data_IF_982394664422
#
_entry.id   IF_982394664422
#
_cell.length_a   1.000
_cell.length_b   1.000
_cell.length_c   1.000
_cell.angle_alpha   90.00
_cell.angle_beta   90.00
_cell.angle_gamma   90.00
#
_symmetry.space_group_name_H-M   'P 1'
#
loop_
_entity.id
_entity.type
_entity.pdbx_description
1 polymer ?
#
# COMPACT_ATOMS: atom_id res chain seq x y z
N UNK A 1 17.96 -1.42 -6.43
CA UNK A 1 17.66 -0.12 -7.24
C UNK A 1 17.09 -0.17 -8.45
N UNK A 2 16.95 -0.98 -10.00
CA UNK A 2 16.62 -0.96 -10.95
C UNK A 2 14.74 -0.84 -10.39
N UNK A 3 14.65 -1.68 -9.45
CA UNK A 3 13.00 -1.31 -9.24
C UNK A 3 13.02 0.05 -8.51
N UNK A 4 13.75 0.36 -7.68
CA UNK A 4 13.60 1.86 -7.09
C UNK A 4 13.20 3.45 -7.56
N UNK A 5 13.70 2.62 -9.06
CA UNK A 5 13.84 4.24 -10.21
C UNK A 5 12.65 3.89 -11.22
N UNK A 6 11.97 2.98 -11.64
CA UNK A 6 10.46 2.83 -12.11
C UNK A 6 9.52 3.13 -11.10
N UNK A 7 9.64 2.90 -9.86
CA UNK A 7 8.36 3.48 -8.86
C UNK A 7 8.06 5.33 -8.82
N UNK A 8 9.18 5.53 -8.44
CA UNK A 8 9.61 6.98 -8.64
C UNK A 8 9.56 7.89 -9.74
N UNK A 9 9.47 7.18 -10.73
CA UNK A 9 9.24 7.66 -12.10
C UNK A 9 7.58 8.38 -11.93
N UNK A 10 6.68 6.92 -11.47
CA UNK A 10 5.61 7.52 -11.67
C UNK A 10 4.53 8.37 -10.77
N UNK A 11 5.15 8.73 -9.68
CA UNK A 11 4.53 9.78 -8.28
C UNK A 11 5.04 10.97 -9.02
N UNK A 12 6.18 11.40 -9.80
CA UNK A 12 6.43 12.71 -10.51
C UNK A 12 5.20 13.43 -11.82
N UNK A 13 4.72 12.32 -12.19
CA UNK A 13 4.30 12.24 -13.80
C UNK A 13 2.50 12.64 -13.58
N UNK A 14 1.98 12.82 -12.58
CA UNK A 14 0.49 12.84 -12.54
C UNK A 14 0.16 14.29 -11.23
N UNK A 15 1.23 15.16 -11.32
CA UNK A 15 0.81 16.67 -10.51
C UNK A 15 1.07 18.16 -11.49
N UNK A 16 -0.30 17.91 -12.17
CA UNK A 16 -0.98 19.04 -12.68
C UNK A 16 -1.24 19.83 -11.02
N UNK A 17 -0.34 20.63 -10.76
CA UNK A 17 -0.41 21.75 -9.71
C UNK A 17 -1.09 21.80 -8.18
N UNK A 18 -0.45 21.07 -7.83
CA UNK A 18 -1.06 20.55 -6.69
C UNK A 18 -0.05 21.10 -5.54
N UNK A 19 -0.83 22.03 -4.46
CA UNK A 19 0.71 22.69 -3.14
C UNK A 19 1.38 21.96 -2.99
N UNK A 20 2.89 22.68 -3.48
CA UNK A 20 4.03 22.03 -3.63
C UNK A 20 4.52 21.20 -1.83
N UNK A 21 3.75 21.46 -1.12
CA UNK A 21 4.05 21.21 0.46
C UNK A 21 3.29 19.64 0.83
N UNK A 22 2.36 19.46 -0.16
CA UNK A 22 1.35 18.44 0.01
C UNK A 22 2.04 17.09 -1.44
N UNK A 23 2.95 17.69 -2.27
CA UNK A 23 3.67 16.79 -2.52
C UNK A 23 4.94 16.21 -1.97
N UNK A 24 5.68 17.06 -1.02
CA UNK A 24 6.90 16.85 -0.78
C UNK A 24 6.52 15.74 0.30
N UNK A 25 5.63 16.11 1.27
CA UNK A 25 4.70 14.91 1.83
C UNK A 25 4.32 13.40 1.32
N UNK A 26 3.82 13.92 0.61
CA UNK A 26 3.64 12.31 0.03
C UNK A 26 4.58 11.10 -0.35
N UNK A 27 6.00 12.49 -1.31
CA UNK A 27 7.00 11.84 -1.34
C UNK A 27 7.96 10.83 -0.17
N UNK A 28 8.00 11.81 0.69
CA UNK A 28 8.38 11.55 2.21
C UNK A 28 8.15 10.12 2.62
N UNK A 29 6.48 9.84 2.30
CA UNK A 29 5.53 8.55 2.69
C UNK A 29 5.92 7.47 2.00
N UNK A 30 5.95 7.73 1.09
CA UNK A 30 6.32 6.92 -0.19
C UNK A 30 7.34 6.29 -0.21
N UNK A 31 8.72 7.24 0.39
CA UNK A 31 9.85 6.53 0.24
C UNK A 31 10.15 5.73 1.68
N UNK A 32 9.20 6.17 2.61
CA UNK A 32 9.60 5.29 4.01
C UNK A 32 8.98 3.77 3.61
N UNK A 33 7.98 3.81 3.36
CA UNK A 33 7.23 2.79 2.37
C UNK A 33 8.31 1.94 1.81
N UNK A 34 9.05 2.38 1.19
CA UNK A 34 9.72 1.41 -0.18
C UNK A 34 10.64 0.65 0.54
N UNK A 35 11.30 2.31 1.48
CA UNK A 35 12.86 1.53 2.61
C UNK A 35 12.02 -0.08 3.64
N UNK A 36 10.58 0.15 3.92
CA UNK A 36 10.09 -0.43 4.99
C UNK A 36 10.34 -1.81 3.83
N UNK A 37 10.92 -3.04 4.74
CA UNK A 37 10.22 -4.61 4.33
C UNK A 37 9.04 -4.99 4.70
N UNK A 38 7.83 -3.59 4.89
CA UNK A 38 6.78 -4.61 5.71
C UNK A 38 5.66 -3.24 5.77
N UNK A 39 4.69 -3.53 5.92
CA UNK A 39 4.02 -2.83 6.21
C UNK A 39 4.07 -1.85 7.18
N UNK A 40 3.67 -0.55 7.42
CA UNK A 40 4.22 0.56 8.84
C UNK A 40 2.45 1.08 8.92
N UNK A 41 2.33 0.93 10.25
CA UNK A 41 1.64 2.05 10.58
C UNK A 41 1.12 3.53 10.49
N UNK A 42 0.50 4.62 10.42
CA UNK A 42 0.70 5.58 10.62
C UNK A 42 1.47 6.40 11.58
N UNK A 43 1.70 5.74 12.84
CA UNK A 43 2.66 6.34 13.81
C UNK A 43 3.25 5.89 13.84
N UNK A 44 4.04 4.76 13.03
CA UNK A 44 5.54 4.41 13.00
C UNK A 44 6.22 5.27 11.82
N UNK A 45 5.40 5.49 10.82
CA UNK A 45 5.88 6.46 9.67
C UNK A 45 6.03 8.00 10.08
N UNK A 46 5.08 8.41 11.36
CA UNK A 46 5.39 9.69 12.00
C UNK A 46 6.56 9.61 12.14
N UNK A 47 7.01 8.41 13.44
CA UNK A 47 8.21 8.56 14.14
C UNK A 47 9.20 8.83 13.00
N UNK A 48 9.60 8.28 11.83
CA UNK A 48 10.84 7.68 11.22
C UNK A 48 10.81 9.05 10.22
N UNK A 49 9.95 9.48 10.18
CA UNK A 49 9.49 10.78 9.42
C UNK A 49 9.90 12.54 9.88
N UNK A 50 9.66 12.35 11.38
CA UNK A 50 9.92 13.09 12.53
C UNK A 50 10.75 14.46 11.77
N UNK A 51 11.96 13.94 11.57
CA UNK A 51 12.88 14.74 11.54
C UNK A 51 13.02 15.42 9.76
N UNK A 52 12.58 14.90 9.49
CA UNK A 52 12.19 15.23 7.73
C UNK A 52 10.97 16.08 7.67
N UNK A 53 10.34 16.48 9.24
CA UNK A 53 9.67 17.51 9.36
C UNK A 53 7.94 17.22 8.96
N UNK A 54 7.72 15.77 9.18
CA UNK A 54 6.08 14.98 9.43
C UNK A 54 5.71 15.57 10.94
N UNK A 55 5.47 16.25 11.41
CA UNK A 55 5.43 15.95 12.91
C UNK A 55 3.80 16.00 13.38
N UNK A 56 3.00 16.13 12.52
CA UNK A 56 1.18 15.33 13.25
C UNK A 56 0.73 14.25 12.51
N UNK A 57 -0.12 13.72 13.03
CA UNK A 57 -0.45 12.46 12.33
C UNK A 57 -1.78 13.03 11.19
N UNK A 58 -2.54 14.30 11.28
CA UNK A 58 -3.02 14.14 10.35
C UNK A 58 -2.14 14.55 8.68
N UNK A 59 -0.55 14.61 8.89
CA UNK A 59 0.00 15.44 8.18
C UNK A 59 0.08 14.04 6.98
N UNK A 60 0.31 13.04 7.56
CA UNK A 60 0.77 11.31 7.35
C UNK A 60 -0.46 11.00 7.09
N UNK A 61 -1.73 10.68 7.31
CA UNK A 61 -2.73 10.58 6.82
C UNK A 61 -3.44 11.14 6.17
N UNK A 62 -3.41 12.39 5.44
CA UNK A 62 -3.49 13.09 4.44
C UNK A 62 -2.75 12.37 3.12
N UNK A 63 -1.32 12.38 3.74
CA UNK A 63 -0.29 12.00 2.40
C UNK A 63 -0.62 10.40 1.78
N UNK A 64 -1.07 9.83 3.24
CA UNK A 64 -1.53 8.18 2.89
C UNK A 64 -2.31 8.11 1.76
N UNK A 65 -3.59 9.11 2.39
CA UNK A 65 -4.87 9.69 1.71
C UNK A 65 -4.34 8.88 0.00
N UNK A 66 -3.89 10.54 -0.41
CA UNK A 66 -3.29 10.71 -1.53
C UNK A 66 -2.53 9.59 -2.62
N UNK A 67 -1.73 8.89 -1.68
CA UNK A 67 -0.85 7.68 -2.48
C UNK A 67 -2.14 6.33 -2.49
N UNK A 68 -3.08 6.39 -1.76
CA UNK A 68 -4.18 5.48 -2.01
C UNK A 68 -4.64 5.83 -3.04
N UNK A 69 -5.54 6.54 -3.07
CA UNK A 69 -6.30 7.57 -4.47
C UNK A 69 -5.93 7.59 -5.45
N UNK A 70 -4.28 7.39 -5.85
CA UNK A 70 -3.21 7.18 -6.90
C UNK A 70 -3.13 5.22 -7.36
N UNK A 71 -3.52 4.62 -5.87
CA UNK A 71 -3.17 3.87 -6.16
C UNK A 71 -1.56 2.81 -6.00
N UNK A 72 -0.61 4.07 -5.29
CA UNK A 72 0.63 3.73 -5.02
C UNK A 72 1.00 2.65 -3.62
N UNK A 73 -0.17 2.78 -2.77
CA UNK A 73 -0.45 2.53 -1.67
C UNK A 73 -1.45 1.98 -1.23
N UNK A 74 -1.52 0.53 -0.41
CA UNK A 74 -2.42 -0.34 0.06
C UNK A 74 -2.76 -0.13 1.08
N UNK A 75 -3.92 0.01 1.96
CA UNK A 75 -4.26 -0.41 3.24
C UNK A 75 -4.77 -2.03 3.65
N UNK A 76 -3.61 -2.43 4.49
CA UNK A 76 -4.04 -3.20 5.06
C UNK A 76 -4.70 -3.39 6.74
N UNK A 77 -5.92 -3.99 6.44
CA UNK A 77 -6.82 -3.30 7.55
C UNK A 77 -6.45 -4.25 8.74
N UNK A 78 -6.88 -5.70 8.68
CA UNK A 78 -6.08 -6.61 9.70
C UNK A 78 -5.01 -5.89 10.62
N UNK A 79 -3.98 -4.99 10.23
CA UNK A 79 -2.86 -5.13 11.13
C UNK A 79 -2.85 -3.14 11.07
N UNK A 80 -3.98 -2.48 10.45
CA UNK A 80 -4.01 -1.23 11.03
C UNK A 80 -2.92 -0.43 10.44
N UNK A 81 -2.31 -0.78 8.85
CA UNK A 81 -0.71 -0.49 8.38
C UNK A 81 -0.84 -0.12 7.15
N UNK A 82 0.45 0.23 6.38
CA UNK A 82 -0.24 0.72 5.31
C UNK A 82 1.17 -0.41 4.09
N UNK A 83 1.17 -0.51 2.93
CA UNK A 83 2.18 -1.29 2.43
C UNK A 83 2.24 -0.61 0.56
N UNK A 84 3.17 -0.39 0.08
CA UNK A 84 3.19 -0.15 -1.72
C UNK A 84 2.70 -1.60 -2.24
N UNK A 85 2.18 -0.80 -3.16
CA UNK A 85 1.29 -1.70 -4.45
C UNK A 85 2.90 -1.90 -5.16
N UNK A 86 2.58 -3.15 -5.18
CA UNK A 86 3.94 -3.92 -6.40
C UNK A 86 3.52 -3.88 -7.93
N UNK A 87 2.08 -3.53 -8.13
CA UNK A 87 1.90 -3.62 -8.91
C UNK A 87 2.28 -2.70 -9.87
N UNK A 88 2.90 -3.03 -11.55
CA UNK A 88 2.64 -2.32 -12.55
C UNK A 88 2.25 -1.54 -13.13
N UNK A 89 0.89 -1.78 -13.12
CA UNK A 89 -0.60 -1.64 -14.23
C UNK A 89 -1.79 -1.66 -13.44
N UNK A 90 -1.26 -0.52 -12.39
CA UNK A 90 -2.85 0.40 -11.38
C UNK A 90 -3.21 1.15 -11.98
N UNK A 91 -4.10 0.90 -13.04
CA UNK A 91 -5.11 1.65 -13.32
C UNK A 91 -6.39 1.90 -12.84
N UNK A 92 -6.24 2.12 -10.71
CA UNK A 92 -7.88 2.54 -10.41
C UNK A 92 -8.18 1.31 -9.62
N UNK A 93 -8.30 0.25 -10.32
CA UNK A 93 -9.44 -1.00 -9.96
C UNK A 93 -9.17 -2.54 -9.73
N UNK A 94 -8.05 -2.94 -9.29
CA UNK A 94 -7.29 -3.62 -9.21
C UNK A 94 -7.77 -4.84 -7.31
N UNK A 95 -8.12 -5.85 -7.33
CA UNK A 95 -7.85 -6.17 -6.12
C UNK A 95 -6.73 -6.94 -5.51
N UNK A 96 -6.45 -6.25 -4.32
CA UNK A 96 -5.17 -6.38 -3.51
C UNK A 96 -5.07 -7.94 -2.75
N UNK A 97 -4.25 -8.58 -2.94
CA UNK A 97 -4.11 -9.89 -2.29
C UNK A 97 -2.65 -9.80 -1.59
N UNK A 98 -2.86 -9.83 -0.06
CA UNK A 98 -1.47 -10.10 0.73
C UNK A 98 -2.03 -11.37 1.75
N UNK A 99 -0.57 -11.85 1.86
CA UNK A 99 0.15 -12.94 2.96
C UNK A 99 0.74 -12.52 3.84
N UNK A 100 0.55 -12.38 5.37
CA UNK A 100 0.96 -12.16 6.21
C UNK A 100 1.26 -13.07 7.64
N UNK A 101 2.57 -12.85 7.76
CA UNK A 101 2.89 -13.48 8.87
C UNK A 101 2.66 -13.28 10.25
N UNK A 102 1.61 -13.86 11.11
CA UNK A 102 1.41 -13.44 12.50
C UNK A 102 2.59 -13.62 13.12
N UNK A 103 3.45 -14.12 12.95
CA UNK A 103 4.76 -14.38 14.00
C UNK A 103 5.80 -12.53 13.47
N UNK A 104 5.99 -13.08 12.14
CA UNK A 104 7.24 -11.74 11.72
C UNK A 104 6.68 -10.59 11.38
N UNK A 105 5.42 -10.26 10.89
CA UNK A 105 4.50 -9.48 10.50
C UNK A 105 5.32 -9.30 8.68
N UNK A 106 5.94 -10.13 8.33
CA UNK A 106 6.49 -10.09 7.27
C UNK A 106 4.94 -10.29 6.19
N UNK A 107 5.26 -9.25 4.99
CA UNK A 107 4.10 -8.98 4.28
C UNK A 107 3.70 -9.26 2.79
N UNK A 108 3.62 -10.32 1.89
CA UNK A 108 3.90 -10.68 0.48
C UNK A 108 2.51 -9.76 -0.50
N UNK A 109 2.53 -9.03 -0.88
CA UNK A 109 1.95 -9.10 -2.46
C UNK A 109 1.32 -9.73 -3.83
N UNK A 110 0.46 -10.58 -3.71
CA UNK A 110 0.78 -11.34 -5.23
C UNK A 110 -0.53 -10.80 -5.79
N UNK A 111 -0.91 -11.49 -6.90
CA UNK A 111 -1.96 -10.91 -8.14
C UNK A 111 -1.83 -12.59 -8.66
N UNK A 112 -3.06 -12.84 -8.47
CA UNK A 112 -4.10 -13.89 -9.62
C UNK A 112 -4.76 -13.61 -10.27
N UNK A 113 -5.18 -13.56 -11.55
CA UNK A 113 -6.58 -13.01 -12.61
C UNK A 113 -7.49 -14.44 -12.53
N UNK A 114 -7.40 -15.76 -11.33
CA UNK A 114 -8.40 -16.15 -11.33
C UNK A 114 -9.19 -16.16 -9.79
N UNK A 115 -8.59 -16.03 -9.12
CA UNK A 115 -8.61 -15.47 -7.66
C UNK A 115 -9.40 -14.14 -8.03
N UNK A 116 -8.84 -13.11 -9.27
CA UNK A 116 -10.37 -11.58 -9.42
C UNK A 116 -11.06 -12.42 -10.29
N UNK A 117 -11.07 -13.13 -11.29
CA UNK A 117 -12.21 -13.48 -11.46
C UNK A 117 -13.28 -13.62 -10.89
N UNK A 118 -13.30 -14.92 -9.77
CA UNK A 118 -13.91 -15.35 -8.92
C UNK A 118 -14.28 -14.30 -8.03
N UNK A 119 -13.57 -13.71 -7.42
CA UNK A 119 -13.89 -12.75 -6.69
C UNK A 119 -15.08 -11.54 -7.37
N UNK A 120 -14.47 -11.18 -8.39
CA UNK A 120 -15.88 -10.13 -9.74
C UNK A 120 -17.25 -11.19 -9.55
N UNK A 121 -16.93 -12.52 -10.03
CA UNK A 121 -18.07 -13.38 -10.33
C UNK A 121 -18.92 -13.15 -8.82
N UNK A 122 -18.12 -13.37 -7.76
CA UNK A 122 -19.38 -13.41 -6.44
C UNK A 122 -20.09 -11.93 -6.45
N UNK A 123 -19.34 -11.03 -6.31
CA UNK A 123 -19.34 -9.46 -6.04
C UNK A 123 -20.87 -9.45 -7.39
N UNK A 124 -20.93 -9.79 -8.39
CA UNK A 124 -21.73 -9.70 -9.39
C UNK A 124 -23.58 -10.63 -8.86
N UNK A 125 -23.08 -11.87 -8.48
CA UNK A 125 -23.78 -12.82 -7.79
C UNK A 125 -24.61 -12.35 -6.75
N UNK A 126 -24.11 -11.59 -5.93
CA UNK A 126 -24.67 -10.88 -4.79
C UNK A 126 -24.98 -9.52 -5.38
N UNK A 127 -25.35 -9.36 -6.55
CA UNK A 127 -25.94 -7.70 -6.52
C UNK A 127 -24.82 -7.05 -6.17
N UNK A 128 -23.96 -6.63 -5.82
CA UNK A 128 -22.88 -6.04 -4.84
C UNK A 128 -21.89 -5.04 -5.80
N UNK A 129 -22.16 -3.66 -6.15
CA UNK A 129 -21.32 -2.74 -7.21
C UNK A 129 -19.89 -2.78 -6.01
N UNK A 130 -19.03 -3.46 -6.18
CA UNK A 130 -17.53 -3.58 -5.38
C UNK A 130 -16.86 -2.46 -6.09
N UNK A 131 -16.36 -1.60 -5.07
CA UNK A 131 -15.60 -0.33 -5.54
C UNK A 131 -14.22 -0.98 -5.45
N UNK A 132 -13.84 -1.54 -4.12
CA UNK A 132 -12.49 -2.08 -3.69
C UNK A 132 -12.75 -3.56 -3.50
N UNK A 133 -11.35 -4.11 -3.60
CA UNK A 133 -11.66 -5.40 -2.51
C UNK A 133 -10.05 -5.99 -2.27
N UNK A 134 -9.95 -6.23 -0.93
CA UNK A 134 -8.72 -7.12 -0.11
C UNK A 134 -8.59 -8.20 0.28
N UNK A 135 -7.83 -9.33 0.08
CA UNK A 135 -7.97 -10.14 0.35
C UNK A 135 -6.43 -10.43 1.32
N UNK A 136 -6.81 -11.26 2.35
CA UNK A 136 -5.73 -11.06 3.20
C UNK A 136 -5.76 -12.37 4.22
N UNK A 137 -4.02 -13.05 3.94
CA UNK A 137 -4.08 -14.53 4.01
C UNK A 137 -3.47 -14.21 5.01
N UNK A 138 -4.07 -14.99 6.29
CA UNK A 138 -2.67 -14.74 8.42
C UNK A 138 -2.53 -16.16 8.06
N UNK A 139 -1.55 -16.04 8.02
CA UNK A 139 -0.55 -17.67 8.15
C UNK A 139 1.12 -17.48 9.14
N UNK A 140 1.77 -18.38 8.59
CA UNK A 140 3.26 -18.20 8.96
C UNK A 140 3.49 -18.06 7.60
N UNK A 141 4.90 -17.52 7.41
CA UNK A 141 5.98 -17.12 7.00
C UNK A 141 6.93 -18.47 6.35
N UNK A 142 7.63 -19.11 5.72
CA UNK A 142 8.27 -20.01 5.32
C UNK A 142 9.39 -19.92 6.59
N UNK A 143 10.06 -19.19 6.69
CA UNK A 143 10.98 -18.78 7.87
C UNK A 143 10.58 -18.73 9.31
N UNK A 144 9.26 -18.56 9.45
CA UNK A 144 8.89 -18.88 10.89
C UNK A 144 8.12 -20.09 11.27
N UNK A 145 7.83 -20.75 10.10
CA UNK A 145 6.56 -21.97 9.77
C UNK A 145 7.96 -23.20 10.54
N UNK A 146 9.00 -22.75 9.57
CA UNK A 146 10.35 -23.69 9.96
C UNK A 146 11.30 -23.56 10.77
N UNK A 147 11.52 -22.21 11.40
CA UNK A 147 13.03 -21.78 11.99
C UNK A 147 12.11 -21.75 13.64
#
# INVERSE_FOLDING_TARGET
>A
MLYYNTMTARASAQTGLSNRRHGRNRQLVLDALAQAQRPMGAYELLAVLREEGLRSPLQVYRALEQLIDDGSVHKIESLSAFALCTRLECGGHGHATFAICTNCGRTSEFHDAKLDRVLRQLGRREGFSTRATTVELSGLCESCAHG
#
